data_IF_461786856886
#
_entry.id   IF_461786856886
#
_cell.length_a   1.000
_cell.length_b   1.000
_cell.length_c   1.000
_cell.angle_alpha   90.00
_cell.angle_beta   90.00
_cell.angle_gamma   90.00
#
_symmetry.space_group_name_H-M   'P 1'
#
loop_
_entity.id
_entity.type
_entity.pdbx_description
1 polymer ?
#
# COMPACT_ATOMS: atom_id res chain seq x y z
N UNK A 1 -2.95 -2.46 9.57
CA UNK A 1 -4.08 -1.27 9.38
C UNK A 1 -5.40 -1.80 10.02
N UNK A 2 -6.66 -0.97 10.94
CA UNK A 2 -7.71 -1.62 11.69
C UNK A 2 -8.69 -1.55 11.08
N UNK A 3 -9.72 -2.02 11.79
CA UNK A 3 -11.32 -2.54 10.76
C UNK A 3 -11.98 -0.64 10.25
N UNK A 4 -11.80 0.20 11.19
CA UNK A 4 -12.30 1.62 10.76
C UNK A 4 -11.72 1.82 9.22
N UNK A 5 -10.20 1.78 9.39
CA UNK A 5 -9.69 1.90 8.04
C UNK A 5 -9.87 1.06 6.87
N UNK A 6 -10.07 0.00 7.00
CA UNK A 6 -10.67 -0.91 6.12
C UNK A 6 -11.37 -0.96 5.63
N UNK A 7 -12.71 -0.62 6.72
CA UNK A 7 -13.31 -0.04 5.86
C UNK A 7 -13.71 1.13 4.46
N UNK A 8 -12.86 2.19 5.78
CA UNK A 8 -12.53 3.32 4.95
C UNK A 8 -12.17 3.06 3.25
N UNK A 9 -11.17 2.29 3.24
CA UNK A 9 -11.01 1.61 1.65
C UNK A 9 -11.61 1.38 0.84
N UNK A 10 -12.34 0.20 1.63
CA UNK A 10 -13.32 -0.63 0.97
C UNK A 10 -14.36 0.62 0.36
N UNK A 11 -14.63 1.53 1.16
CA UNK A 11 -15.78 2.81 0.39
C UNK A 11 -15.19 3.38 -0.53
N UNK A 12 -14.11 4.16 -0.51
CA UNK A 12 -13.10 4.44 -1.33
C UNK A 12 -13.31 3.46 -2.48
N UNK A 13 -12.73 2.24 -2.61
CA UNK A 13 -13.64 1.58 -3.76
C UNK A 13 -14.04 1.16 -4.41
N UNK A 14 -15.23 1.82 -3.61
CA UNK A 14 -16.92 1.72 -4.56
C UNK A 14 -17.07 0.50 -4.35
N UNK A 15 -16.81 -0.47 -3.15
CA UNK A 15 -17.52 -2.35 -3.02
C UNK A 15 -17.94 -2.02 -2.49
N UNK A 16 -19.39 -2.95 -2.42
CA UNK A 16 -20.08 -4.10 -1.49
C UNK A 16 -19.26 -4.82 -0.49
N UNK A 17 -19.54 -5.30 0.47
CA UNK A 17 -18.32 -6.78 1.13
C UNK A 17 -18.34 -7.81 0.41
N UNK A 18 -19.33 -8.02 -0.23
CA UNK A 18 -19.54 -9.11 -0.92
C UNK A 18 -18.33 -9.15 -1.98
N UNK A 19 -18.29 -7.93 -2.97
CA UNK A 19 -17.56 -7.62 -4.24
C UNK A 19 -16.18 -7.61 -3.25
N UNK A 20 -15.39 -6.80 -2.15
CA UNK A 20 -14.35 -7.32 -1.76
C UNK A 20 -13.97 -8.09 -0.97
N UNK A 21 -15.38 -9.31 -0.84
CA UNK A 21 -14.60 -10.81 -0.16
C UNK A 21 -14.09 -11.24 -1.81
N UNK A 22 -15.14 -11.24 -3.18
CA UNK A 22 -14.37 -11.78 -4.04
C UNK A 22 -12.75 -11.65 -4.42
N UNK A 23 -12.81 -10.16 -4.21
CA UNK A 23 -11.72 -9.42 -4.74
C UNK A 23 -10.24 -9.75 -3.80
N UNK A 24 -10.24 -9.93 -2.50
CA UNK A 24 -9.38 -10.15 -1.90
C UNK A 24 -9.73 -11.89 -1.40
N UNK A 25 -9.87 -12.71 -2.19
CA UNK A 25 -10.38 -14.46 -2.32
C UNK A 25 -10.32 -14.35 -0.87
N UNK A 26 -11.85 -14.13 -0.04
CA UNK A 26 -12.07 -14.61 1.39
C UNK A 26 -13.48 -14.35 1.54
N UNK A 27 -14.00 -14.99 2.62
CA UNK A 27 -15.54 -14.65 2.90
C UNK A 27 -15.74 -13.72 2.78
N UNK A 28 -17.30 -13.34 2.96
CA UNK A 28 -18.25 -12.19 3.18
C UNK A 28 -18.10 -12.46 5.34
N UNK A 29 -18.03 -12.92 5.68
CA UNK A 29 -17.61 -13.44 7.04
C UNK A 29 -16.40 -12.60 7.54
N UNK A 30 -15.43 -12.71 6.83
CA UNK A 30 -14.26 -12.64 6.96
C UNK A 30 -13.80 -10.74 6.82
N UNK A 31 -14.14 -10.74 5.94
CA UNK A 31 -14.88 -8.81 5.49
C UNK A 31 -15.29 -8.16 6.66
N UNK A 32 -16.86 -8.88 7.17
CA UNK A 32 -17.02 -7.62 8.35
C UNK A 32 -16.23 -8.19 9.50
N UNK A 33 -15.84 -9.37 9.51
CA UNK A 33 -14.74 -9.67 11.08
C UNK A 33 -13.84 -8.27 11.19
N UNK A 34 -12.82 -8.21 9.94
CA UNK A 34 -12.19 -7.13 9.51
C UNK A 34 -12.47 -5.77 10.03
N UNK A 35 -14.04 -5.74 9.27
CA UNK A 35 -14.61 -4.02 9.43
C UNK A 35 -14.61 -3.72 11.09
N UNK A 36 -15.03 -4.90 11.37
CA UNK A 36 -15.67 -4.79 13.04
C UNK A 36 -14.70 -5.07 14.61
N UNK A 37 -13.34 -5.10 13.63
CA UNK A 37 -12.30 -5.41 14.64
C UNK A 37 -12.13 -6.41 15.67
N UNK A 38 -13.21 -7.76 15.14
CA UNK A 38 -13.40 -9.15 15.55
C UNK A 38 -11.82 -9.53 15.30
N UNK A 39 -10.98 -9.75 14.29
CA UNK A 39 -9.88 -10.45 13.57
C UNK A 39 -9.26 -9.52 13.02
N UNK A 40 -7.86 -9.68 13.34
CA UNK A 40 -7.29 -8.47 13.12
C UNK A 40 -6.76 -8.66 11.00
N UNK A 41 -6.72 -7.93 10.43
CA UNK A 41 -6.67 -8.06 9.14
C UNK A 41 -4.79 -8.41 8.82
N UNK A 42 -5.11 -9.60 7.71
CA UNK A 42 -3.76 -10.50 7.73
C UNK A 42 -2.90 -9.43 6.35
N UNK A 43 -1.61 -9.61 6.70
CA UNK A 43 -0.67 -8.68 6.11
C UNK A 43 -1.25 -9.27 4.26
N UNK A 44 -1.37 -10.36 3.82
CA UNK A 44 -1.96 -10.76 2.67
C UNK A 44 -2.99 -9.66 1.87
N UNK A 45 -4.19 -9.71 2.77
CA UNK A 45 -5.38 -8.69 2.83
C UNK A 45 -4.70 -7.65 2.40
N UNK A 46 -4.29 -7.10 3.88
CA UNK A 46 -3.69 -5.45 3.73
C UNK A 46 -3.07 -5.25 2.42
N UNK A 47 -2.36 -5.56 1.96
CA UNK A 47 -1.44 -5.77 0.61
C UNK A 47 -2.23 -5.76 -0.47
N UNK A 48 -2.83 -6.89 -0.78
CA UNK A 48 -3.90 -6.64 -1.86
C UNK A 48 -4.90 -5.25 -1.93
N UNK A 49 -5.25 -4.84 -0.51
CA UNK A 49 -6.18 -3.80 -0.80
C UNK A 49 -5.75 -2.73 -0.92
N UNK A 50 -4.75 -2.29 -0.53
CA UNK A 50 -3.69 -1.35 -0.38
C UNK A 50 -3.10 -1.13 -1.95
N UNK A 51 -3.12 -2.23 -2.51
CA UNK A 51 -2.59 -2.32 -4.36
C UNK A 51 -4.01 -1.99 -4.72
N UNK A 52 -4.55 -2.85 -4.39
CA UNK A 52 -5.96 -2.40 -5.48
C UNK A 52 -6.33 -0.73 -5.36
N UNK A 53 -6.67 -0.56 -4.35
CA UNK A 53 -6.77 1.19 -3.69
C UNK A 53 -5.74 2.30 -4.95
N UNK A 54 -4.33 1.90 -4.54
CA UNK A 54 -3.48 2.43 -5.17
C UNK A 54 -3.87 3.06 -7.01
N UNK A 55 -3.94 1.30 -7.70
CA UNK A 55 -4.62 1.00 -8.75
C UNK A 55 -5.35 2.26 -9.31
N UNK A 56 -6.45 2.19 -8.34
CA UNK A 56 -7.52 3.32 -8.30
C UNK A 56 -7.41 4.66 -8.62
N UNK A 57 -6.64 5.33 -7.19
CA UNK A 57 -5.95 6.61 -7.18
C UNK A 57 -4.91 7.30 -8.33
N UNK A 58 -4.03 5.91 -8.98
CA UNK A 58 -3.50 6.38 -10.22
C UNK A 58 -3.68 5.87 -11.06
N UNK A 59 -5.28 5.74 -11.22
CA UNK A 59 -5.72 5.76 -12.96
C UNK A 59 -5.45 7.46 -13.70
N UNK A 60 -5.70 8.56 -12.77
CA UNK A 60 -5.90 9.72 -13.61
C UNK A 60 -4.45 10.83 -13.90
N UNK A 61 -3.36 9.72 -13.50
CA UNK A 61 -2.27 10.76 -13.68
C UNK A 61 -0.54 10.24 -13.53
N UNK A 62 0.04 10.76 -14.01
CA UNK A 62 1.86 10.04 -13.57
C UNK A 62 1.99 10.52 -12.28
N UNK A 63 2.20 9.00 -11.45
CA UNK A 63 2.67 8.84 -10.27
C UNK A 63 4.41 9.05 -10.34
N UNK A 64 5.06 9.92 -9.67
CA UNK A 64 6.44 10.27 -9.84
C UNK A 64 7.40 9.15 -8.91
N UNK A 65 7.94 8.81 -9.50
CA UNK A 65 8.84 7.29 -9.11
C UNK A 65 9.32 7.81 -7.66
N UNK A 66 9.83 7.16 -6.63
CA UNK A 66 10.20 7.53 -5.86
C UNK A 66 11.77 7.68 -5.43
N UNK A 67 12.73 7.27 -5.98
CA UNK A 67 13.51 7.97 -6.02
C UNK A 67 13.94 9.66 -7.18
N UNK A 68 13.00 9.97 -7.39
CA UNK A 68 13.23 11.39 -8.16
C UNK A 68 12.56 12.38 -7.07
N UNK A 69 11.40 11.79 -5.92
CA UNK A 69 10.80 12.47 -5.45
C UNK A 69 11.87 12.28 -3.96
N UNK A 70 12.05 10.95 -3.71
CA UNK A 70 13.45 10.37 -2.49
C UNK A 70 14.93 11.25 -3.02
N UNK A 71 15.10 12.39 -4.33
CA UNK A 71 16.75 12.44 -4.56
C UNK A 71 17.29 11.30 -4.30
N UNK A 72 17.42 10.15 -4.71
CA UNK A 72 18.10 8.59 -4.36
C UNK A 72 19.17 9.21 -5.30
N UNK A 73 20.70 8.68 -4.70
CA UNK A 73 21.98 8.62 -5.08
C UNK A 73 21.49 7.39 -6.08
N UNK A 74 22.50 7.58 -7.04
CA UNK A 74 23.07 6.22 -8.36
C UNK A 74 23.17 4.76 -7.51
N UNK A 75 24.38 5.01 -6.76
CA UNK A 75 24.63 3.79 -6.01
C UNK A 75 23.26 2.97 -5.07
N UNK A 76 22.81 4.11 -4.27
CA UNK A 76 21.65 2.98 -3.49
C UNK A 76 20.39 2.74 -4.87
N UNK A 77 20.62 3.52 -5.80
CA UNK A 77 18.84 3.29 -6.63
C UNK A 77 19.29 2.10 -7.74
N UNK A 78 20.78 1.65 -8.08
CA UNK A 78 20.81 0.73 -8.53
C UNK A 78 20.80 -0.82 -8.06
N UNK A 79 20.89 -0.48 -6.39
CA UNK A 79 20.68 -1.48 -5.64
C UNK A 79 19.69 -1.80 -5.08
N UNK A 80 18.40 -1.30 -5.26
CA UNK A 80 17.11 -0.95 -4.87
C UNK A 80 16.30 -1.96 -5.84
N UNK A 81 15.47 -2.86 -5.07
CA UNK A 81 14.12 -3.43 -5.61
C UNK A 81 13.25 -2.51 -6.47
N UNK A 82 13.08 -1.43 -6.01
CA UNK A 82 11.82 -0.61 -6.83
C UNK A 82 12.22 -0.39 -8.06
N UNK A 83 13.77 0.50 -8.10
CA UNK A 83 14.66 0.46 -9.44
C UNK A 83 14.76 -0.09 -10.23
N UNK A 84 15.10 -1.35 -9.41
CA UNK A 84 15.16 -2.96 -10.86
C UNK A 84 13.86 -3.15 -11.29
N UNK A 85 12.92 -3.37 -10.64
CA UNK A 85 11.83 -3.65 -11.36
C UNK A 85 10.50 -2.38 -11.75
N UNK A 86 11.30 -0.82 -12.16
CA UNK A 86 11.03 0.39 -12.34
C UNK A 86 9.41 0.47 -11.83
N UNK A 87 9.16 -0.14 -10.90
CA UNK A 87 8.18 0.41 -9.67
C UNK A 87 8.08 1.32 -8.63
N UNK A 88 9.00 2.37 -9.02
CA UNK A 88 8.98 3.39 -8.12
C UNK A 88 7.48 4.21 -7.33
N UNK A 89 6.48 3.88 -8.29
CA UNK A 89 5.20 4.21 -7.78
C UNK A 89 4.56 3.10 -6.70
N UNK A 90 5.35 1.86 -7.02
CA UNK A 90 4.74 0.75 -5.98
C UNK A 90 5.79 0.69 -5.13
N UNK A 91 6.85 1.18 -4.78
CA UNK A 91 7.73 0.95 -3.72
C UNK A 91 7.57 1.28 -2.25
N UNK A 92 6.42 1.52 -1.66
CA UNK A 92 6.06 1.35 -0.50
C UNK A 92 5.18 -0.41 -0.23
N UNK A 93 5.02 -0.96 -1.74
CA UNK A 93 4.40 -2.19 -1.85
C UNK A 93 5.57 -3.49 -2.22
N UNK A 94 6.74 -3.21 -2.26
CA UNK A 94 7.89 -4.10 -2.69
C UNK A 94 8.71 -3.81 -1.08
N UNK A 95 9.17 -4.84 -0.09
CA UNK A 95 10.17 -5.57 0.60
C UNK A 95 11.42 -5.45 -0.15
N UNK A 96 12.15 -5.25 0.96
CA UNK A 96 13.59 -5.06 0.57
C UNK A 96 14.28 -3.87 -0.29
N UNK A 97 13.31 -2.62 -0.21
CA UNK A 97 13.71 -1.70 -0.69
C UNK A 97 14.71 -1.09 0.08
N UNK A 98 15.91 -0.58 -0.62
CA UNK A 98 16.62 0.28 0.34
C UNK A 98 16.53 2.00 0.64
N UNK A 99 15.01 1.91 1.40
CA UNK A 99 14.50 3.76 1.63
C UNK A 99 15.45 4.04 3.22
N UNK A 100 15.89 5.22 2.60
CA UNK A 100 16.98 6.16 4.20
C UNK A 100 18.05 5.68 4.15
N UNK A 101 18.34 4.51 2.57
CA UNK A 101 19.91 3.66 3.02
C UNK A 101 19.56 2.31 3.74
N UNK A 102 18.22 2.19 4.65
CA UNK A 102 17.96 1.12 5.14
C UNK A 102 17.20 -0.25 4.38
N UNK A 103 17.30 -1.45 4.55
CA UNK A 103 16.99 -2.40 4.44
C UNK A 103 15.15 -2.60 4.92
N UNK A 104 14.61 -2.47 4.16
CA UNK A 104 12.89 -2.42 4.55
C UNK A 104 12.42 -4.42 4.65
N UNK A 105 12.59 -5.06 5.21
CA UNK A 105 12.86 -6.24 5.57
C UNK A 105 11.21 -6.99 5.67
N UNK A 106 10.53 -6.71 6.56
CA UNK A 106 9.41 -6.92 7.34
C UNK A 106 8.24 -5.61 6.61
N UNK A 107 6.94 -6.67 6.45
CA UNK A 107 5.98 -5.41 5.91
C UNK A 107 5.64 -4.56 6.88
N UNK A 108 5.00 -5.05 8.52
CA UNK A 108 4.63 -3.95 9.36
C UNK A 108 5.61 -2.92 9.34
N UNK A 109 6.90 -2.86 9.65
CA UNK A 109 7.82 -2.16 9.99
C UNK A 109 7.52 -1.45 8.49
N UNK A 110 7.86 -1.65 7.27
CA UNK A 110 7.97 -0.92 6.12
C UNK A 110 6.46 0.37 6.08
N UNK A 111 5.54 -0.64 6.18
CA UNK A 111 4.27 0.32 5.80
C UNK A 111 3.99 1.66 7.22
N UNK A 112 4.43 1.38 8.01
CA UNK A 112 4.47 2.14 9.21
C UNK A 112 5.14 3.66 8.58
N UNK A 113 6.84 3.48 8.20
CA UNK A 113 7.45 3.98 7.52
C UNK A 113 6.87 4.80 6.59
N UNK A 114 6.18 3.83 5.41
CA UNK A 114 5.50 4.56 4.14
C UNK A 114 4.41 5.05 4.69
N UNK A 115 3.99 5.26 5.79
CA UNK A 115 2.77 6.13 6.03
C UNK A 115 2.93 7.35 6.15
N UNK A 116 4.18 7.55 6.53
CA UNK A 116 4.76 8.81 7.36
C UNK A 116 5.61 9.49 5.87
N UNK A 117 5.75 8.87 4.25
CA UNK A 117 6.44 9.25 3.40
C UNK A 117 5.31 9.69 2.05
N UNK A 118 6.27 10.64 2.03
CA UNK A 118 5.51 11.55 1.17
C UNK A 118 4.98 11.12 -0.31
N UNK A 119 5.75 10.15 -0.80
CA UNK A 119 5.39 9.16 -2.11
C UNK A 119 4.15 8.25 -1.98
N UNK A 120 3.94 7.61 -0.39
CA UNK A 120 2.67 6.74 0.06
C UNK A 120 1.63 7.92 -0.68
N UNK A 121 1.74 9.64 0.65
CA UNK A 121 0.96 10.47 0.22
C UNK A 121 0.36 10.81 -1.12
N UNK A 122 1.56 10.49 -1.70
CA UNK A 122 0.87 11.02 -3.29
C UNK A 122 0.08 10.27 -4.16
N UNK A 123 -0.11 8.86 -3.39
CA UNK A 123 -0.67 8.29 -4.05
C UNK A 123 -1.85 7.96 -2.79
N UNK A 124 -1.83 8.25 -1.90
CA UNK A 124 -3.29 8.10 -0.76
C UNK A 124 -3.48 9.04 -0.24
N UNK A 125 -3.27 10.42 -0.88
CA UNK A 125 -3.91 11.80 -0.22
C UNK A 125 -5.36 11.92 0.99
N UNK A 126 -6.57 11.22 -0.23
CA UNK A 126 -7.85 11.67 0.11
C UNK A 126 -8.40 10.17 0.99
N UNK A 127 -7.59 9.41 1.47
CA UNK A 127 -8.43 8.15 2.14
C UNK A 127 -8.08 7.78 3.85
N UNK A 128 -6.44 7.97 3.72
CA UNK A 128 -6.10 7.95 4.75
C UNK A 128 -5.06 9.28 5.41
N UNK A 129 -6.04 9.22 6.70
CA UNK A 129 -5.35 10.15 7.62
C UNK A 129 -4.39 9.69 8.29
#
# INVERSE_FOLDING_TARGET
MNGSEFSMVRRALGKTQSELARLLCVSGKAIQSFEQGWRNVPVSVERQLLFLLALKMSANGDVPRCWEIKNCPVERRENCPAWEFKAGHFCWFINGTLCHGELQASWDSKIKLCRQCEVYHSIFHNIVV
#
